data_IF_623122192557
#
_entry.id   IF_623122192557
#
_cell.length_a   1.000
_cell.length_b   1.000
_cell.length_c   1.000
_cell.angle_alpha   90.00
_cell.angle_beta   90.00
_cell.angle_gamma   90.00
#
_symmetry.space_group_name_H-M   'P 1'
#
loop_
_entity.id
_entity.type
_entity.pdbx_description
1 polymer ?
#
# COMPACT_ATOMS: atom_id res chain seq x y z
N UNK A 1 -43.05 -2.75 -32.56
CA UNK A 1 -42.24 -3.80 -32.22
C UNK A 1 -41.20 -3.67 -31.89
N UNK A 2 -41.41 -4.27 -30.79
CA UNK A 2 -39.99 -4.17 -29.45
C UNK A 2 -38.45 -4.56 -30.74
N UNK A 3 -37.32 -4.08 -29.89
CA UNK A 3 -35.77 -4.50 -30.27
C UNK A 3 -35.44 -4.05 -29.71
N UNK A 4 -35.17 -4.83 -28.81
CA UNK A 4 -34.16 -4.32 -26.66
C UNK A 4 -32.50 -4.69 -27.67
N UNK A 5 -31.74 -4.11 -27.52
CA UNK A 5 -30.52 -4.48 -27.34
C UNK A 5 -29.49 -4.00 -26.22
N UNK A 6 -29.50 -5.04 -25.46
CA UNK A 6 -28.91 -5.48 -24.21
C UNK A 6 -27.23 -4.78 -24.37
N UNK A 7 -27.00 -3.65 -23.72
CA UNK A 7 -25.41 -3.27 -24.16
C UNK A 7 -24.78 -3.76 -22.25
N UNK A 8 -23.99 -5.18 -22.39
CA UNK A 8 -23.08 -5.03 -21.58
C UNK A 8 -22.54 -4.76 -20.25
N UNK A 9 -23.06 -5.97 -19.38
CA UNK A 9 -22.79 -5.99 -17.82
C UNK A 9 -21.51 -6.12 -18.10
N UNK A 10 -20.28 -5.84 -18.12
CA UNK A 10 -18.63 -5.75 -17.91
C UNK A 10 -18.80 -6.47 -16.08
N UNK A 11 -18.81 -7.50 -15.97
CA UNK A 11 -18.55 -8.43 -14.84
C UNK A 11 -17.22 -8.42 -14.34
N UNK A 12 -16.76 -7.78 -13.54
CA UNK A 12 -15.18 -7.20 -12.89
C UNK A 12 -15.41 -8.85 -12.06
N UNK A 13 -14.40 -9.75 -12.64
CA UNK A 13 -14.35 -11.14 -11.74
C UNK A 13 -13.04 -10.88 -10.97
N UNK A 14 -13.52 -10.63 -9.50
CA UNK A 14 -12.63 -10.91 -8.13
C UNK A 14 -12.13 -12.15 -7.84
N UNK A 15 -10.54 -12.07 -8.73
CA UNK A 15 -9.52 -13.08 -7.78
C UNK A 15 -9.79 -13.12 -6.21
N UNK A 16 -10.42 -14.30 -5.65
CA UNK A 16 -10.08 -14.41 -4.11
C UNK A 16 -8.72 -14.72 -4.12
N UNK A 17 -7.44 -14.26 -3.73
CA UNK A 17 -6.07 -14.88 -3.40
C UNK A 17 -6.87 -15.47 -1.83
N UNK A 18 -6.92 -16.63 -1.81
CA UNK A 18 -6.56 -16.90 -0.20
C UNK A 18 -5.37 -17.65 0.31
N UNK A 19 -4.56 -16.37 1.01
CA UNK A 19 -3.12 -17.01 1.81
C UNK A 19 -3.63 -17.40 3.27
N UNK A 20 -3.84 -18.48 2.76
CA UNK A 20 -3.68 -19.30 4.10
C UNK A 20 -2.72 -18.75 5.27
N UNK A 21 -2.65 -17.42 6.32
CA UNK A 21 -1.74 -17.42 7.11
C UNK A 21 -1.86 -18.84 8.47
N UNK A 22 -1.27 -19.55 8.52
CA UNK A 22 -0.93 -20.70 9.17
C UNK A 22 -0.46 -20.02 10.67
N UNK A 23 -1.46 -19.66 11.27
CA UNK A 23 -1.05 -19.12 12.81
C UNK A 23 -0.35 -20.40 14.00
N UNK A 24 0.75 -20.68 14.04
CA UNK A 24 1.12 -21.40 15.07
C UNK A 24 0.78 -21.41 16.46
N UNK A 25 -0.56 -21.56 16.60
CA UNK A 25 -0.96 -22.05 17.62
C UNK A 25 -0.21 -23.07 18.21
N UNK A 26 0.84 -23.42 19.28
CA UNK A 26 1.56 -23.55 20.49
C UNK A 26 0.17 -24.04 21.10
N UNK A 27 -0.32 -24.97 21.24
CA UNK A 27 -0.78 -25.86 22.53
C UNK A 27 0.23 -26.09 23.27
N UNK A 28 -0.37 -25.06 24.31
CA UNK A 28 0.48 -25.67 26.05
C UNK A 28 -0.47 -26.63 26.62
N UNK A 29 0.04 -28.00 26.02
CA UNK A 29 -0.13 -28.88 27.23
C UNK A 29 0.88 -29.41 27.64
N UNK A 30 1.75 -29.32 29.06
CA UNK A 30 2.56 -30.83 29.50
C UNK A 30 3.06 -29.80 30.48
N UNK A 31 3.19 -30.32 32.12
CA UNK A 31 4.23 -30.01 33.25
C UNK A 31 4.98 -30.58 33.03
N UNK A 32 6.18 -29.32 33.43
CA UNK A 32 7.11 -29.51 34.22
C UNK A 32 8.62 -29.12 33.60
N UNK A 33 9.55 -28.39 34.56
CA UNK A 33 10.91 -28.62 34.38
C UNK A 33 11.60 -27.37 33.65
N UNK A 34 12.08 -26.49 34.72
CA UNK A 34 13.63 -25.53 34.77
C UNK A 34 14.52 -25.47 33.62
N UNK A 35 15.25 -24.68 33.39
CA UNK A 35 16.57 -24.47 33.04
C UNK A 35 16.12 -24.00 31.39
N UNK A 36 16.82 -22.60 31.41
CA UNK A 36 17.11 -22.12 29.92
C UNK A 36 17.09 -20.22 30.33
N UNK A 37 18.28 -19.94 30.58
CA UNK A 37 18.33 -18.58 30.02
C UNK A 37 18.65 -18.62 28.42
N UNK A 38 17.75 -17.70 27.64
CA UNK A 38 17.71 -17.64 26.91
C UNK A 38 17.14 -16.20 26.53
N UNK A 39 17.83 -15.42 26.18
CA UNK A 39 17.60 -13.97 26.04
C UNK A 39 17.18 -14.13 24.41
N UNK A 40 15.79 -14.19 24.42
CA UNK A 40 15.11 -14.12 22.63
C UNK A 40 15.44 -12.24 22.49
N UNK A 41 16.10 -11.85 22.23
CA UNK A 41 16.38 -10.97 21.32
C UNK A 41 15.08 -10.84 20.32
N UNK A 42 13.94 -10.23 20.48
CA UNK A 42 13.14 -10.18 19.16
C UNK A 42 13.59 -10.64 18.21
N UNK A 43 13.61 -11.66 17.41
CA UNK A 43 13.99 -11.43 16.38
C UNK A 43 13.01 -10.06 15.33
N UNK A 44 13.69 -9.12 14.93
CA UNK A 44 13.50 -7.95 14.23
C UNK A 44 12.94 -8.92 13.31
N UNK A 45 11.49 -9.25 13.19
CA UNK A 45 10.35 -9.51 12.19
C UNK A 45 11.02 -8.80 11.09
N UNK A 46 11.26 -9.26 10.21
CA UNK A 46 11.47 -8.11 8.59
C UNK A 46 10.07 -7.50 8.69
N UNK A 47 10.04 -6.46 8.79
CA UNK A 47 8.95 -5.82 8.44
C UNK A 47 8.97 -5.16 7.18
N UNK A 48 8.78 -5.91 6.36
CA UNK A 48 8.70 -6.09 4.71
C UNK A 48 7.29 -5.64 4.55
N UNK A 49 7.04 -4.63 4.02
CA UNK A 49 5.66 -4.27 3.15
C UNK A 49 6.04 -4.33 1.47
N UNK A 50 5.27 -5.07 0.82
CA UNK A 50 5.35 -4.94 -0.25
C UNK A 50 4.29 -3.95 -1.05
N UNK A 51 4.28 -3.21 -1.31
CA UNK A 51 3.52 -2.37 -2.29
C UNK A 51 3.22 -2.22 -3.93
N UNK A 52 2.48 -1.45 -4.70
CA UNK A 52 1.85 -1.19 -5.82
C UNK A 52 1.39 0.25 -6.00
N UNK A 53 2.88 1.03 -6.92
CA UNK A 53 2.00 2.58 -7.29
C UNK A 53 1.86 2.05 -8.52
N UNK A 54 0.80 2.68 -8.84
CA UNK A 54 -0.03 2.77 -10.34
C UNK A 54 0.14 4.16 -10.56
N UNK A 55 0.35 4.60 -11.82
CA UNK A 55 0.03 5.76 -12.41
C UNK A 55 -0.71 5.89 -13.45
N UNK A 56 -1.51 7.25 -13.55
CA UNK A 56 -2.41 7.07 -14.76
C UNK A 56 -2.60 8.61 -15.57
N UNK A 57 -1.74 8.93 -16.71
CA UNK A 57 -2.25 9.96 -17.21
C UNK A 57 -3.49 10.41 -17.45
N UNK A 58 -3.64 11.66 -17.28
CA UNK A 58 -4.90 12.50 -18.06
C UNK A 58 -4.61 14.09 -18.43
N UNK A 59 -5.34 14.40 -19.30
CA UNK A 59 -5.38 14.95 -20.65
C UNK A 59 -4.73 16.58 -19.32
N UNK A 60 -5.36 17.08 -18.53
CA UNK A 60 -5.37 18.20 -17.57
C UNK A 60 -4.04 17.97 -16.54
N UNK A 61 -3.72 16.57 -16.12
CA UNK A 61 -2.89 16.14 -14.46
C UNK A 61 -2.79 14.36 -14.61
N UNK A 62 -2.64 14.00 -13.77
CA UNK A 62 -2.42 12.85 -13.31
C UNK A 62 -3.00 12.41 -11.87
N UNK A 63 -3.52 10.56 -12.50
CA UNK A 63 -3.61 10.15 -11.03
C UNK A 63 -2.60 9.27 -10.57
N UNK A 64 -2.73 8.73 -8.84
CA UNK A 64 -2.00 7.70 -8.74
C UNK A 64 -2.99 6.86 -8.08
N UNK A 65 -2.46 5.30 -7.51
CA UNK A 65 -3.28 4.66 -7.02
C UNK A 65 -2.03 3.61 -5.85
N UNK A 66 -1.98 3.69 -4.62
CA UNK A 66 -0.85 2.74 -3.89
C UNK A 66 -1.66 1.74 -3.39
N UNK A 67 -1.58 0.66 -3.24
CA UNK A 67 -2.20 -0.36 -2.73
C UNK A 67 -0.64 -1.38 -2.01
N UNK A 68 -1.08 -1.88 -0.43
CA UNK A 68 -0.59 -2.32 0.08
C UNK A 68 -1.42 -3.50 1.41
N UNK A 69 -0.36 -4.18 1.94
CA UNK A 69 -0.96 -4.67 3.07
C UNK A 69 -0.02 -4.98 4.47
N UNK A 70 -0.87 -4.05 5.48
CA UNK A 70 0.18 -2.83 6.49
C UNK A 70 0.59 -4.46 7.25
N UNK A 71 1.58 -4.86 7.73
CA UNK A 71 2.12 -6.24 8.61
C UNK A 71 2.34 -4.98 9.56
N UNK A 72 2.22 -4.10 10.18
CA UNK A 72 2.57 -3.39 11.34
C UNK A 72 2.04 -2.18 11.16
N UNK A 73 1.24 -1.45 11.86
CA UNK A 73 0.73 0.21 12.21
C UNK A 73 1.73 0.97 11.74
N UNK A 74 1.53 2.19 11.08
CA UNK A 74 2.25 3.10 10.57
C UNK A 74 1.61 4.04 9.24
N UNK A 75 2.41 4.91 9.07
CA UNK A 75 1.92 6.07 8.05
C UNK A 75 3.04 6.50 7.03
N UNK A 76 2.69 6.87 5.92
CA UNK A 76 3.18 7.13 4.68
C UNK A 76 3.06 8.07 4.26
N UNK A 77 3.90 9.14 3.34
CA UNK A 77 4.03 10.20 3.07
C UNK A 77 4.38 10.12 1.29
N UNK A 78 3.90 11.08 0.44
CA UNK A 78 3.53 11.11 -1.14
C UNK A 78 4.75 11.93 -1.27
N UNK A 79 5.53 12.04 -2.10
CA UNK A 79 6.76 13.10 -2.74
C UNK A 79 6.88 13.32 -3.77
N UNK A 80 6.81 14.13 -4.91
CA UNK A 80 7.27 14.53 -6.02
C UNK A 80 8.79 15.28 -5.95
N UNK A 81 9.19 14.53 -6.64
CA UNK A 81 11.37 14.76 -6.46
C UNK A 81 11.64 14.86 -4.82
N UNK A 82 11.45 16.05 -4.47
CA UNK A 82 12.63 16.35 -2.85
C UNK A 82 11.35 16.69 -2.21
N UNK A 83 9.66 17.26 -2.76
CA UNK A 83 8.98 17.96 -2.42
C UNK A 83 8.05 16.91 -1.73
N UNK A 84 7.14 17.70 -0.56
CA UNK A 84 6.13 16.79 -0.22
C UNK A 84 4.99 16.85 -0.93
N UNK A 85 4.01 16.04 -1.25
CA UNK A 85 2.95 16.04 -2.39
C UNK A 85 1.71 16.31 -1.84
N UNK A 86 1.11 17.47 -2.25
CA UNK A 86 -0.11 17.97 -1.99
C UNK A 86 -1.31 17.87 -2.63
N UNK A 87 -2.61 17.62 -2.25
CA UNK A 87 -3.60 17.52 -2.85
C UNK A 87 -3.85 19.15 -3.30
N UNK A 88 -5.12 18.98 -3.58
CA UNK A 88 -5.65 20.19 -4.33
C UNK A 88 -6.22 21.16 -3.50
N UNK A 89 -6.28 20.92 -2.41
CA UNK A 89 -6.32 22.45 -1.42
C UNK A 89 -5.07 22.74 -0.74
N UNK A 90 -4.07 21.82 -1.14
CA UNK A 90 -2.55 22.32 -0.40
C UNK A 90 -2.28 21.79 0.62
N UNK A 91 -3.20 20.12 0.70
CA UNK A 91 -2.60 19.31 2.46
C UNK A 91 -2.13 18.47 1.87
N UNK A 92 -0.72 17.71 2.40
CA UNK A 92 0.13 16.67 2.34
C UNK A 92 -0.35 15.30 1.79
N UNK A 93 -0.21 14.60 1.21
CA UNK A 93 -0.35 13.63 0.76
C UNK A 93 -0.23 12.52 1.75
N UNK A 94 -0.77 11.98 3.10
CA UNK A 94 -0.29 11.15 3.67
C UNK A 94 -1.32 9.89 3.96
N UNK A 95 -1.07 8.90 4.58
CA UNK A 95 -1.89 7.88 4.49
C UNK A 95 -1.55 7.09 6.20
N UNK A 96 -2.76 6.99 6.65
CA UNK A 96 -2.27 6.45 7.83
C UNK A 96 -2.97 4.87 8.24
N UNK A 97 -2.33 3.53 8.54
CA UNK A 97 -2.86 2.31 8.72
C UNK A 97 -2.90 1.54 9.99
N UNK A 98 -4.13 0.71 10.58
CA UNK A 98 -3.33 -0.22 11.33
C UNK A 98 -2.52 -0.94 10.86
N UNK A 99 -2.34 -1.96 12.20
CA UNK A 99 -1.84 -3.41 11.50
C UNK A 99 -2.91 -4.30 11.23
N UNK A 100 -2.08 -5.25 10.29
CA UNK A 100 -3.05 -6.07 9.58
C UNK A 100 -4.30 -6.10 8.78
N UNK A 101 -4.32 -4.40 8.26
CA UNK A 101 -4.89 -3.65 7.20
C UNK A 101 -4.59 -3.86 5.66
N UNK A 102 -5.78 -3.95 5.11
CA UNK A 102 -5.56 -3.56 3.28
C UNK A 102 -5.92 -2.45 3.60
N UNK A 103 -4.84 -1.56 2.79
CA UNK A 103 -4.80 -0.48 2.41
C UNK A 103 -4.74 -0.08 1.08
N UNK A 104 -5.35 0.99 0.30
CA UNK A 104 -5.77 1.34 -0.90
C UNK A 104 -6.17 2.71 -1.08
N UNK A 105 -5.46 3.38 -1.44
CA UNK A 105 -6.11 4.93 -1.43
C UNK A 105 -5.16 5.88 -3.05
N UNK A 106 -6.10 6.88 -3.20
CA UNK A 106 -6.05 6.94 -4.96
C UNK A 106 -6.42 8.92 -4.66
N UNK A 107 -5.22 9.41 -5.70
CA UNK A 107 -5.35 10.94 -5.92
C UNK A 107 -5.31 10.75 -7.37
N UNK A 108 -6.36 12.04 -7.89
CA UNK A 108 -6.03 13.23 -8.97
C UNK A 108 -5.50 14.42 -8.75
N UNK A 109 -4.57 14.71 -9.77
CA UNK A 109 -3.77 16.23 -9.30
C UNK A 109 -3.48 16.90 -10.53
N UNK A 110 -3.41 17.76 -10.68
CA UNK A 110 -2.86 18.59 -11.95
C UNK A 110 -1.47 18.53 -12.01
N UNK A 111 -1.13 18.92 -13.33
CA UNK A 111 0.49 18.55 -13.37
C UNK A 111 1.32 19.79 -12.63
N UNK A 112 2.10 19.81 -12.55
CA UNK A 112 2.98 21.11 -12.41
C UNK A 112 3.60 22.32 -13.12
N UNK A 113 3.63 23.08 -12.69
CA UNK A 113 3.99 24.31 -13.94
C UNK A 113 5.01 24.06 -14.79
N UNK A 114 5.05 23.72 -16.02
CA UNK A 114 5.94 23.12 -16.81
C UNK A 114 6.37 21.53 -17.17
N UNK A 115 5.82 21.25 -16.11
CA UNK A 115 6.64 19.65 -16.08
C UNK A 115 5.04 18.51 -17.35
N UNK A 116 5.49 17.27 -17.05
CA UNK A 116 4.12 16.59 -18.16
C UNK A 116 4.39 15.12 -17.21
N UNK A 117 4.04 14.19 -17.96
CA UNK A 117 3.77 12.83 -17.42
C UNK A 117 5.01 11.91 -17.31
N UNK A 118 5.91 12.24 -17.66
CA UNK A 118 7.43 11.39 -17.61
C UNK A 118 8.03 12.08 -16.66
N UNK A 119 7.89 13.38 -16.75
CA UNK A 119 8.45 13.94 -14.86
C UNK A 119 7.97 13.15 -13.55
N UNK A 120 6.43 13.03 -13.97
CA UNK A 120 5.53 12.41 -13.01
C UNK A 120 6.12 10.89 -12.52
N UNK A 121 6.36 10.39 -13.44
CA UNK A 121 6.68 8.40 -13.48
C UNK A 121 8.32 8.43 -13.26
N UNK A 122 8.59 9.42 -13.04
CA UNK A 122 10.01 9.70 -12.96
C UNK A 122 10.77 10.02 -11.19
N UNK A 123 9.65 11.22 -11.09
CA UNK A 123 9.61 11.47 -9.51
C UNK A 123 8.66 11.60 -8.53
N UNK A 124 7.83 10.60 -8.94
CA UNK A 124 6.57 10.25 -7.29
C UNK A 124 7.09 9.18 -6.27
N UNK A 125 7.45 9.54 -5.18
CA UNK A 125 7.74 8.13 -5.00
C UNK A 125 6.48 8.23 -3.26
N UNK A 126 6.88 7.08 -3.05
CA UNK A 126 5.80 6.66 -1.93
C UNK A 126 7.07 6.09 -0.33
N UNK A 127 6.95 7.26 0.40
CA UNK A 127 8.07 7.07 1.57
C UNK A 127 7.19 6.84 2.43
N UNK A 128 7.78 5.10 3.34
CA UNK A 128 7.15 4.61 4.52
C UNK A 128 8.14 5.01 5.66
N UNK A 129 7.76 5.27 6.91
CA UNK A 129 8.66 5.39 8.03
C UNK A 129 9.71 4.08 7.64
N UNK A 130 10.78 4.92 8.87
CA UNK A 130 12.14 4.14 8.29
C UNK A 130 12.33 2.84 8.94
N UNK A 131 11.78 2.70 9.67
CA UNK A 131 11.19 1.15 10.57
C UNK A 131 10.55 -0.14 9.65
N UNK A 132 10.04 0.20 8.77
CA UNK A 132 9.42 -0.42 7.27
C UNK A 132 9.88 -0.29 6.25
N UNK A 133 11.08 -1.81 6.29
CA UNK A 133 11.21 -1.95 4.77
C UNK A 133 10.54 -2.07 4.10
N UNK A 134 10.35 -1.56 2.88
CA UNK A 134 9.06 -1.32 1.38
C UNK A 134 9.78 -1.45 0.23
N UNK A 135 9.22 -2.31 -0.56
CA UNK A 135 9.72 -2.93 -1.85
C UNK A 135 8.39 -2.67 -2.06
N UNK A 136 8.72 -1.96 -3.93
CA UNK A 136 7.69 -1.19 -4.91
C UNK A 136 7.47 -3.11 -6.02
N UNK A 137 6.20 -3.67 -5.69
CA UNK A 137 6.04 -4.68 -6.77
C UNK A 137 5.85 -4.36 -8.59
#
# INVERSE_FOLDING_TARGET
>A
MEGSKLLGVVGIAVILVAVGFAIGLSVSDDDGKDGGDGGDTPAEADQTIEYRLKLTEYPDGYGFTVEFYGVVAGSLEMYLGDEILSNRVGEPITRSWGAGEWVRFSYILDYPDGEDFAFIEDNLRVVFPSYIDAVQL
#
